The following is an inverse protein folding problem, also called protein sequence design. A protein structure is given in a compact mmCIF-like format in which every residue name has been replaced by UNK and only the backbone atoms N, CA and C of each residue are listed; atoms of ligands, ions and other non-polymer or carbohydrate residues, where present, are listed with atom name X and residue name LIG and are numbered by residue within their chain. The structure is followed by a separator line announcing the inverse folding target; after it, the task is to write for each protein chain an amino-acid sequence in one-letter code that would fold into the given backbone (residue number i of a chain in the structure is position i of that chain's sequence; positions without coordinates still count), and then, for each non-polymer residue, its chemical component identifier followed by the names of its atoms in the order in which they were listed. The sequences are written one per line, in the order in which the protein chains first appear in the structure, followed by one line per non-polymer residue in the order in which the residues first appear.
data_IF_547809204028
#
_entry.id   IF_547809204028
#
_cell.length_a   1.000
_cell.length_b   1.000
_cell.length_c   1.000
_cell.angle_alpha   90.00
_cell.angle_beta   90.00
_cell.angle_gamma   90.00
#
_symmetry.space_group_name_H-M   'P 1'
#
loop_
_entity.id
_entity.type
_entity.pdbx_description
1 polymer ?
#
# COMPACT_ATOMS: atom_id res chain seq x y z
N UNK A 1 -41.22 9.96 17.10
CA UNK A 1 -40.02 8.88 16.70
C UNK A 1 -39.25 9.22 14.95
N UNK A 2 -37.78 8.59 15.00
CA UNK A 2 -37.19 8.65 13.79
C UNK A 2 -36.65 7.46 13.90
N UNK A 3 -36.45 7.31 12.52
CA UNK A 3 -36.15 6.13 12.21
C UNK A 3 -34.72 6.61 12.06
N UNK A 4 -33.59 5.73 12.13
CA UNK A 4 -32.80 5.22 11.72
C UNK A 4 -32.12 4.60 11.24
N UNK A 5 -31.07 4.65 9.92
CA UNK A 5 -30.46 3.30 8.77
C UNK A 5 -29.12 3.75 9.92
N UNK A 6 -28.73 2.18 9.67
CA UNK A 6 -27.39 2.24 10.33
C UNK A 6 -26.71 1.21 8.90
N UNK A 7 -26.40 2.11 7.75
CA UNK A 7 -25.46 1.87 6.46
C UNK A 7 -24.41 0.45 6.90
N UNK A 8 -23.52 0.43 7.24
CA UNK A 8 -22.56 -0.75 7.61
C UNK A 8 -23.15 -1.90 7.91
N UNK A 9 -24.65 -1.84 8.83
CA UNK A 9 -25.08 -3.43 9.28
C UNK A 9 -26.03 -3.69 8.53
N UNK A 10 -26.62 -2.91 7.75
CA UNK A 10 -27.91 -3.10 6.78
C UNK A 10 -29.54 -3.36 7.89
N UNK A 11 -29.35 -2.45 9.22
CA UNK A 11 -30.23 -2.39 10.00
C UNK A 11 -30.71 -1.30 10.11
N UNK A 12 -32.23 -1.02 10.66
CA UNK A 12 -32.73 0.20 10.80
C UNK A 12 -33.26 0.39 12.38
N UNK A 13 -33.48 1.05 13.13
CA UNK A 13 -33.85 1.55 14.66
C UNK A 13 -34.52 2.53 14.82
N UNK A 14 -35.72 2.12 15.58
CA UNK A 14 -36.48 3.65 15.64
C UNK A 14 -36.56 3.92 17.02
N UNK A 15 -36.35 5.14 17.01
CA UNK A 15 -35.74 5.88 18.37
C UNK A 15 -36.76 6.92 18.80
N UNK A 16 -37.33 7.64 19.72
CA UNK A 16 -38.61 8.32 20.28
C UNK A 16 -37.27 9.16 20.45
N UNK A 17 -37.71 10.36 20.59
CA UNK A 17 -37.30 12.22 19.94
C UNK A 17 -36.36 12.87 21.57
N UNK A 18 -37.81 12.22 22.03
CA UNK A 18 -37.72 13.01 23.60
C UNK A 18 -37.10 12.46 24.49
N UNK A 19 -36.75 11.04 24.55
CA UNK A 19 -35.74 10.09 25.09
C UNK A 19 -34.09 9.79 25.00
N UNK A 20 -33.91 10.11 23.05
CA UNK A 20 -32.93 9.42 22.58
C UNK A 20 -31.92 10.84 22.57
N UNK A 21 -30.81 10.17 22.89
CA UNK A 21 -29.52 11.57 22.70
C UNK A 21 -29.18 11.67 21.49
N UNK A 22 -30.41 12.19 20.30
CA UNK A 22 -29.93 12.32 19.09
C UNK A 22 -29.90 13.90 18.66
N UNK A 23 -29.05 13.78 18.13
CA UNK A 23 -28.61 15.39 17.23
C UNK A 23 -28.71 15.91 15.82
N UNK A 24 -29.44 16.67 15.61
CA UNK A 24 -29.25 16.65 14.02
C UNK A 24 -28.20 17.39 13.71
N UNK A 25 -27.40 16.83 12.68
CA UNK A 25 -26.08 17.24 12.43
C UNK A 25 -26.95 18.20 10.70
N UNK A 26 -26.00 19.65 11.00
CA UNK A 26 -26.76 20.40 9.70
C UNK A 26 -25.07 21.04 9.28
N UNK A 27 -24.86 21.37 8.18
CA UNK A 27 -23.60 21.55 7.63
C UNK A 27 -23.87 23.25 7.05
N UNK A 28 -22.41 23.66 7.44
CA UNK A 28 -22.72 25.44 7.04
C UNK A 28 -21.94 25.41 5.69
N UNK A 29 -22.15 26.83 5.84
CA UNK A 29 -21.53 27.45 4.57
C UNK A 29 -20.45 27.07 4.40
N UNK A 30 -19.08 26.76 3.46
CA UNK A 30 -18.33 26.72 3.09
C UNK A 30 -17.73 24.80 3.56
N UNK A 31 -18.88 24.25 3.94
CA UNK A 31 -18.39 22.76 4.03
C UNK A 31 -18.72 22.31 3.16
N UNK A 32 -17.47 20.86 2.29
CA UNK A 32 -17.91 20.14 1.29
C UNK A 32 -18.70 18.96 1.80
N UNK A 33 -19.90 18.79 0.90
CA UNK A 33 -20.79 17.47 1.12
C UNK A 33 -20.63 17.22 -0.31
N UNK A 34 -21.42 15.64 0.17
CA UNK A 34 -21.37 14.56 -0.89
C UNK A 34 -22.78 13.72 -0.99
N UNK A 35 -23.34 13.61 -2.15
CA UNK A 35 -24.62 12.71 -2.33
C UNK A 35 -24.06 11.32 -2.48
N UNK A 36 -25.09 10.50 -2.23
CA UNK A 36 -24.84 9.08 -2.61
C UNK A 36 -24.09 8.35 -4.13
N UNK A 37 -24.15 9.66 -5.11
CA UNK A 37 -23.66 9.21 -6.56
C UNK A 37 -21.90 9.94 -6.25
N UNK A 38 -21.56 10.01 -5.49
CA UNK A 38 -20.33 10.43 -5.35
C UNK A 38 -20.06 12.24 -5.69
N UNK A 39 -20.89 12.76 -6.14
CA UNK A 39 -20.78 14.18 -6.61
C UNK A 39 -20.38 14.98 -5.32
N UNK A 40 -19.27 15.96 -5.11
CA UNK A 40 -19.09 16.98 -4.15
C UNK A 40 -19.53 18.49 -4.26
N UNK A 41 -20.09 19.01 -3.29
CA UNK A 41 -20.38 20.38 -3.50
C UNK A 41 -19.54 20.87 -2.52
N UNK A 42 -19.21 22.23 -2.81
CA UNK A 42 -18.99 23.11 -1.61
C UNK A 42 -19.64 23.88 -1.23
N UNK A 43 -20.74 24.09 0.25
CA UNK A 43 -22.35 24.69 0.67
C UNK A 43 -21.93 26.16 0.09
N UNK A 44 -22.81 27.01 -0.49
CA UNK A 44 -22.92 28.33 -0.70
C UNK A 44 -23.98 28.42 0.36
N UNK A 45 -24.89 27.94 -0.21
CA UNK A 45 -26.42 28.79 0.69
C UNK A 45 -27.19 27.62 1.09
N UNK A 46 -27.56 27.71 2.34
CA UNK A 46 -28.80 26.65 3.11
C UNK A 46 -30.18 27.72 2.80
N UNK A 47 -31.30 26.23 2.46
CA UNK A 47 -32.25 27.17 2.47
C UNK A 47 -33.19 25.83 3.61
N UNK A 48 -34.40 26.33 3.88
CA UNK A 48 -34.65 25.58 5.04
C UNK A 48 -36.41 25.82 4.59
N UNK A 49 -36.90 24.57 4.39
CA UNK A 49 -38.36 24.20 4.27
C UNK A 49 -39.14 23.67 4.53
N UNK A 50 -40.09 23.97 5.15
CA UNK A 50 -41.14 22.75 6.27
C UNK A 50 -40.11 21.57 6.92
N UNK A 51 -38.87 22.23 7.55
CA UNK A 51 -38.33 22.03 8.63
C UNK A 51 -37.13 20.93 7.84
N UNK A 52 -37.20 21.00 6.77
CA UNK A 52 -35.68 20.34 6.20
C UNK A 52 -34.68 21.18 4.79
N UNK A 53 -33.39 20.88 5.44
CA UNK A 53 -32.23 21.56 4.70
C UNK A 53 -32.34 21.16 3.26
N UNK A 54 -31.49 22.21 2.59
CA UNK A 54 -31.29 22.29 1.07
C UNK A 54 -30.17 22.43 0.83
N UNK A 55 -29.15 22.34 0.41
CA UNK A 55 -27.71 22.85 0.55
C UNK A 55 -27.50 23.13 -1.05
N UNK A 56 -27.53 24.42 -1.42
CA UNK A 56 -26.64 24.80 -2.49
C UNK A 56 -25.42 24.98 -2.51
N UNK A 57 -24.57 24.86 -4.23
CA UNK A 57 -23.14 24.61 -3.71
C UNK A 57 -22.93 24.52 -5.47
N UNK A 58 -21.40 24.46 -5.70
CA UNK A 58 -21.17 24.11 -6.51
C UNK A 58 -19.64 23.18 -6.53
N UNK A 59 -19.74 22.15 -7.71
CA UNK A 59 -18.92 20.98 -7.92
C UNK A 59 -17.25 21.81 -8.33
N UNK A 60 -16.13 20.48 -8.29
CA UNK A 60 -14.79 21.21 -8.98
C UNK A 60 -14.89 21.93 -10.21
N UNK A 61 -15.71 21.09 -10.89
CA UNK A 61 -15.73 21.81 -12.26
C UNK A 61 -16.99 23.01 -12.64
N UNK A 62 -17.23 23.67 -11.28
CA UNK A 62 -18.42 25.00 -11.63
C UNK A 62 -19.86 24.68 -11.82
N UNK A 63 -20.23 23.51 -11.69
CA UNK A 63 -21.41 23.26 -12.10
C UNK A 63 -22.49 23.23 -10.81
N UNK A 64 -23.39 24.09 -10.69
CA UNK A 64 -24.47 24.50 -9.44
C UNK A 64 -24.89 23.15 -9.19
N UNK A 65 -24.84 22.77 -8.02
CA UNK A 65 -25.94 21.49 -7.20
C UNK A 65 -26.91 21.91 -6.22
N UNK A 66 -27.99 21.31 -6.31
CA UNK A 66 -28.56 21.54 -4.88
C UNK A 66 -29.22 19.85 -4.71
N UNK A 67 -28.27 20.28 -2.80
CA UNK A 67 -28.98 18.64 -2.34
C UNK A 67 -29.82 18.62 -1.17
N UNK A 68 -31.07 17.92 -0.95
CA UNK A 68 -31.57 18.16 0.04
C UNK A 68 -30.71 17.05 1.20
N UNK A 69 -31.53 17.25 2.51
CA UNK A 69 -30.15 16.69 3.42
C UNK A 69 -30.99 15.56 3.54
N UNK A 70 -31.42 14.79 2.76
CA UNK A 70 -32.11 12.96 3.12
C UNK A 70 -31.30 12.82 1.88
N UNK A 71 -30.63 13.24 0.75
CA UNK A 71 -30.07 12.71 -0.46
C UNK A 71 -28.31 13.09 -0.57
N UNK A 72 -28.11 13.49 1.08
CA UNK A 72 -26.97 13.22 1.33
C UNK A 72 -26.24 12.14 1.75
N UNK A 73 -25.15 11.63 1.21
CA UNK A 73 -24.26 10.53 1.45
C UNK A 73 -24.29 9.99 3.12
N UNK A 74 -24.50 8.78 3.16
CA UNK A 74 -24.50 8.45 4.63
C UNK A 74 -23.38 8.50 5.23
N UNK A 75 -22.61 8.80 5.07
CA UNK A 75 -20.89 9.04 5.35
C UNK A 75 -20.46 10.35 5.78
N UNK A 76 -20.74 11.09 6.84
CA UNK A 76 -20.23 12.28 7.16
C UNK A 76 -18.98 12.84 7.40
N UNK A 77 -18.57 13.69 6.56
CA UNK A 77 -16.94 13.75 6.72
C UNK A 77 -17.27 15.37 6.82
N UNK A 78 -16.78 16.10 8.51
CA UNK A 78 -16.47 16.64 9.42
C UNK A 78 -15.08 17.35 8.34
N UNK A 79 -15.37 18.56 7.76
CA UNK A 79 -13.53 19.38 7.51
C UNK A 79 -12.72 19.57 8.51
N UNK A 80 -13.64 20.05 9.90
CA UNK A 80 -12.70 20.76 10.72
C UNK A 80 -12.27 19.72 11.80
N UNK A 81 -11.84 19.83 12.66
CA UNK A 81 -11.16 19.17 14.15
C UNK A 81 -12.84 19.25 15.28
N UNK A 82 -12.83 20.79 15.21
CA UNK A 82 -14.08 20.94 16.46
C UNK A 82 -15.34 20.21 15.84
N UNK A 83 -16.13 20.32 14.73
CA UNK A 83 -16.89 19.60 13.99
C UNK A 83 -16.89 18.57 14.34
N UNK A 84 -15.89 17.48 14.51
CA UNK A 84 -15.76 16.47 14.76
C UNK A 84 -16.10 16.00 16.31
N UNK A 85 -15.78 16.81 17.15
CA UNK A 85 -15.71 16.48 18.30
C UNK A 85 -16.92 16.88 18.96
N UNK A 86 -17.49 17.91 18.34
CA UNK A 86 -19.02 18.71 18.66
C UNK A 86 -19.85 17.29 18.19
N UNK A 87 -20.03 16.65 17.15
CA UNK A 87 -20.95 15.44 16.88
C UNK A 87 -20.52 14.55 17.25
N UNK A 88 -19.04 14.02 18.20
CA UNK A 88 -19.56 13.00 19.26
C UNK A 88 -18.44 11.79 18.11
N UNK A 89 -18.17 12.64 16.87
CA UNK A 89 -16.84 11.58 15.69
C UNK A 89 -15.26 11.57 16.41
N UNK A 90 -15.39 11.17 17.85
CA UNK A 90 -14.46 10.70 18.80
C UNK A 90 -13.96 9.47 18.53
N UNK A 91 -12.99 9.01 17.75
CA UNK A 91 -12.20 7.26 18.16
C UNK A 91 -12.79 7.25 19.65
N UNK A 92 -12.58 5.38 20.02
CA UNK A 92 -13.38 5.19 20.62
C UNK A 92 -11.84 5.35 21.52
N UNK A 93 -11.03 4.79 22.50
CA UNK A 93 -10.41 5.46 23.76
C UNK A 93 -9.11 4.26 22.97
N UNK A 94 -9.99 3.25 23.01
CA UNK A 94 -9.00 1.86 22.58
C UNK A 94 -8.51 1.75 21.04
N UNK A 95 -9.46 2.44 19.79
CA UNK A 95 -8.36 2.86 18.65
C UNK A 95 -7.78 4.04 18.68
N UNK A 96 -7.78 5.04 19.81
CA UNK A 96 -6.73 6.27 20.12
C UNK A 96 -5.13 5.26 20.55
N UNK A 97 -5.39 4.69 21.72
CA UNK A 97 -4.53 4.08 22.43
C UNK A 97 -3.78 2.96 21.26
N UNK A 98 -4.39 2.37 20.49
CA UNK A 98 -3.51 1.57 19.34
C UNK A 98 -2.90 2.57 18.32
N UNK A 99 -3.47 3.10 17.83
CA UNK A 99 -3.00 4.04 16.93
C UNK A 99 -1.75 4.99 17.24
N UNK A 100 -1.49 5.35 18.70
CA UNK A 100 -0.71 6.06 19.53
C UNK A 100 0.15 4.95 19.34
N UNK A 101 0.60 3.84 19.83
CA UNK A 101 1.40 2.34 19.98
C UNK A 101 1.85 2.44 18.75
N UNK A 102 1.02 2.03 17.77
CA UNK A 102 1.39 1.42 16.20
C UNK A 102 2.37 2.95 15.89
N UNK A 103 2.37 4.15 16.16
CA UNK A 103 2.68 5.15 15.35
C UNK A 103 4.05 5.31 16.14
N UNK A 104 4.29 4.82 17.84
CA UNK A 104 5.68 4.30 18.66
C UNK A 104 6.21 3.63 17.92
N UNK A 105 5.57 2.11 17.76
CA UNK A 105 6.44 1.22 17.41
C UNK A 105 6.83 1.97 15.65
N UNK A 106 6.45 2.33 14.77
CA UNK A 106 6.49 2.83 13.86
C UNK A 106 7.96 4.05 14.05
N UNK A 107 7.76 4.87 14.51
CA UNK A 107 8.79 5.28 15.41
C UNK A 107 10.30 5.05 15.65
N UNK A 108 9.98 3.81 16.86
CA UNK A 108 11.26 3.31 17.03
C UNK A 108 11.90 2.03 15.75
N UNK A 109 10.77 1.51 14.92
CA UNK A 109 11.72 1.20 13.94
C UNK A 109 12.66 1.94 12.87
N UNK A 110 12.10 3.34 12.48
CA UNK A 110 12.73 4.19 11.57
C UNK A 110 14.25 4.53 12.49
N UNK A 111 14.40 4.58 13.53
CA UNK A 111 15.64 5.40 14.64
C UNK A 111 16.08 4.29 14.94
N UNK A 112 16.06 2.85 14.91
CA UNK A 112 16.91 1.79 15.04
C UNK A 112 17.70 1.62 14.09
N UNK A 113 19.15 1.60 14.78
CA UNK A 113 20.12 1.19 13.95
C UNK A 113 20.29 -0.39 12.94
N UNK A 114 19.59 -0.63 13.34
CA UNK A 114 18.93 -2.06 12.94
C UNK A 114 17.71 -1.91 12.38
N UNK A 115 17.23 -1.16 11.80
CA UNK A 115 15.99 -1.00 10.68
C UNK A 115 16.04 -2.35 9.51
N UNK A 116 15.17 -2.72 9.68
CA UNK A 116 14.92 -3.57 8.80
C UNK A 116 15.40 -5.04 8.95
N UNK A 117 16.16 -4.90 10.05
CA UNK A 117 16.82 -6.41 10.80
C UNK A 117 15.56 -7.02 11.60
N UNK A 118 14.65 -5.96 12.13
CA UNK A 118 13.75 -6.26 12.96
C UNK A 118 12.55 -7.18 12.60
N UNK A 119 12.57 -8.22 12.70
CA UNK A 119 11.26 -8.85 12.36
C UNK A 119 11.21 -10.11 11.57
N UNK A 120 12.52 -10.13 11.16
CA UNK A 120 13.03 -11.27 10.33
C UNK A 120 13.61 -12.81 11.31
N UNK A 121 12.63 -13.61 10.87
CA UNK A 121 12.47 -14.82 11.82
C UNK A 121 13.96 -15.82 11.15
N UNK A 122 15.07 -15.33 11.51
CA UNK A 122 16.65 -15.86 11.59
C UNK A 122 17.75 -15.79 12.37
N UNK A 123 18.33 -16.54 12.67
CA UNK A 123 19.59 -16.04 13.03
C UNK A 123 20.30 -14.92 12.58
N UNK A 124 20.64 -14.35 13.23
CA UNK A 124 21.13 -13.34 13.48
C UNK A 124 22.87 -13.52 13.35
N UNK A 125 23.28 -13.79 12.10
CA UNK A 125 24.48 -14.18 12.27
C UNK A 125 25.69 -12.45 11.89
N UNK A 126 26.40 -12.39 13.34
CA UNK A 126 27.04 -11.16 13.21
C UNK A 126 27.66 -10.56 11.73
N UNK A 127 28.08 -11.55 10.81
CA UNK A 127 28.79 -10.89 9.77
C UNK A 127 27.54 -10.75 8.44
N UNK A 128 26.69 -11.54 8.66
CA UNK A 128 25.40 -11.26 7.57
C UNK A 128 25.01 -9.91 8.09
N UNK A 129 24.50 -9.45 9.38
CA UNK A 129 23.95 -8.09 10.11
C UNK A 129 25.02 -6.73 9.67
N UNK A 130 26.12 -7.19 9.92
CA UNK A 130 27.04 -5.99 9.34
C UNK A 130 27.41 -5.81 7.51
N UNK A 131 26.81 -6.58 6.87
CA UNK A 131 26.75 -7.04 5.55
C UNK A 131 25.47 -6.10 4.99
N UNK A 132 24.54 -6.81 5.76
CA UNK A 132 23.10 -5.92 5.16
C UNK A 132 23.43 -4.79 5.91
N UNK A 133 23.21 -4.13 7.26
CA UNK A 133 23.51 -3.00 7.64
C UNK A 133 24.09 -1.68 6.81
N UNK A 134 25.64 -2.65 6.47
CA UNK A 134 26.56 -1.37 5.61
C UNK A 134 26.04 -1.41 4.28
N UNK A 135 25.52 -2.46 3.52
CA UNK A 135 24.79 -2.22 1.74
C UNK A 135 23.39 -1.13 2.24
N UNK A 136 22.96 -1.60 3.63
CA UNK A 136 21.26 -0.70 3.13
C UNK A 136 21.16 0.86 3.49
N UNK A 137 22.68 0.97 4.28
CA UNK A 137 22.97 2.41 4.65
C UNK A 137 23.18 3.30 3.60
N UNK A 138 23.22 2.48 2.26
CA UNK A 138 24.21 3.43 1.03
C UNK A 138 22.78 4.12 0.24
N UNK A 139 23.00 5.06 -0.67
CA UNK A 139 22.00 5.54 -1.56
C UNK A 139 21.91 4.49 -2.57
N UNK A 140 20.97 4.15 -3.40
CA UNK A 140 21.24 3.30 -4.73
C UNK A 140 22.67 2.37 -5.02
N UNK A 141 22.34 0.90 -3.72
CA UNK A 141 23.29 0.31 -3.40
C UNK A 141 23.77 -0.41 -4.67
N UNK A 142 25.22 -0.28 -5.60
CA UNK A 142 25.65 -1.33 -6.33
C UNK A 142 26.54 -2.68 -5.48
N UNK A 143 26.18 -3.54 -5.64
CA UNK A 143 27.05 -4.75 -4.78
C UNK A 143 26.84 -6.14 -5.45
N UNK A 144 27.92 -6.93 -5.11
CA UNK A 144 28.51 -8.01 -5.07
C UNK A 144 28.25 -8.35 -3.54
N UNK A 145 27.21 -9.81 -3.47
CA UNK A 145 27.79 -10.66 -2.34
C UNK A 145 28.41 -11.87 -2.54
N UNK A 146 29.70 -11.84 -2.52
CA UNK A 146 30.68 -12.98 -3.33
C UNK A 146 31.10 -14.10 -1.99
N UNK A 147 30.58 -13.99 -0.57
CA UNK A 147 30.55 -15.09 -0.05
C UNK A 147 30.47 -16.71 -0.39
N UNK A 148 31.32 -17.36 0.62
CA UNK A 148 31.44 -18.73 -0.06
C UNK A 148 29.85 -19.30 0.02
N UNK A 149 29.84 -20.60 -0.69
CA UNK A 149 28.73 -21.40 -0.73
C UNK A 149 28.20 -21.70 0.37
N UNK A 150 26.94 -21.29 0.74
CA UNK A 150 26.60 -22.08 2.22
C UNK A 150 26.40 -21.03 3.06
N UNK A 151 27.33 -19.68 3.04
CA UNK A 151 27.18 -19.14 3.86
C UNK A 151 25.70 -17.87 4.13
N UNK A 152 25.00 -18.12 3.41
CA UNK A 152 23.11 -17.24 3.22
C UNK A 152 23.45 -16.57 2.57
N UNK A 153 24.02 -16.08 1.45
CA UNK A 153 24.19 -14.91 0.48
C UNK A 153 22.67 -14.66 0.60
N UNK A 154 21.54 -15.21 0.04
CA UNK A 154 19.93 -15.05 0.26
C UNK A 154 19.54 -14.32 1.32
N UNK A 155 20.41 -15.32 2.43
CA UNK A 155 19.29 -14.27 3.66
C UNK A 155 19.64 -12.79 4.20
N UNK A 156 21.87 -12.38 3.71
CA UNK A 156 21.90 -10.87 3.16
C UNK A 156 21.11 -10.24 2.43
N UNK A 157 21.03 -10.70 1.16
CA UNK A 157 19.60 -10.28 0.24
C UNK A 157 18.85 -9.87 0.64
N UNK A 158 18.01 -11.23 1.06
CA UNK A 158 16.28 -10.94 1.92
C UNK A 158 16.55 -10.24 2.93
N UNK A 159 17.67 -9.60 3.36
CA UNK A 159 17.68 -8.69 5.10
C UNK A 159 17.89 -7.27 4.43
N UNK A 160 18.60 -7.19 3.24
CA UNK A 160 18.77 -6.08 2.75
C UNK A 160 17.31 -5.39 2.02
N UNK A 161 16.66 -6.46 0.96
CA UNK A 161 15.75 -6.10 0.86
C UNK A 161 14.25 -5.58 2.03
N UNK A 162 13.99 -6.74 2.72
CA UNK A 162 13.39 -6.22 4.32
C UNK A 162 13.77 -5.07 4.53
N UNK A 163 14.95 -4.68 4.68
CA UNK A 163 15.15 -3.20 5.02
C UNK A 163 14.69 -2.29 4.20
N UNK A 164 14.44 -2.24 2.68
CA UNK A 164 14.53 -1.20 1.84
C UNK A 164 12.98 -1.16 1.54
N UNK A 165 12.35 -2.52 1.80
CA UNK A 165 11.11 -2.23 1.87
C UNK A 165 10.36 -1.87 3.11
N UNK A 166 11.15 -1.81 4.68
CA UNK A 166 10.39 -1.09 5.36
C UNK A 166 10.74 0.33 5.68
N UNK A 167 11.92 0.40 5.27
CA UNK A 167 11.85 1.75 5.14
C UNK A 167 11.57 2.51 3.83
N UNK A 168 10.51 2.27 3.21
CA UNK A 168 9.73 2.50 2.25
C UNK A 168 11.20 3.14 0.83
N UNK A 169 12.42 2.71 0.84
CA UNK A 169 13.39 3.04 -0.26
C UNK A 169 13.18 1.91 -1.48
N UNK A 170 12.24 0.60 -1.19
CA UNK A 170 11.83 0.37 -2.31
C UNK A 170 10.83 -0.21 -2.70
N UNK A 171 9.97 0.37 -3.33
CA UNK A 171 8.36 -0.26 -3.63
C UNK A 171 8.72 -1.56 -4.78
N UNK A 172 8.88 -1.22 -5.63
CA UNK A 172 9.13 -2.25 -6.77
C UNK A 172 10.53 -2.98 -6.67
N UNK A 173 10.57 -4.18 -6.93
CA UNK A 173 11.50 -4.67 -6.85
C UNK A 173 11.43 -6.32 -7.81
N UNK A 174 12.44 -6.26 -8.49
CA UNK A 174 12.50 -7.65 -9.42
C UNK A 174 13.54 -8.52 -8.76
N UNK A 175 13.27 -10.11 -8.99
CA UNK A 175 14.63 -10.58 -8.14
C UNK A 175 14.97 -11.62 -9.53
N UNK A 176 15.94 -12.06 -10.04
CA UNK A 176 16.36 -12.84 -11.14
C UNK A 176 16.84 -13.64 -10.21
N UNK A 177 16.52 -15.33 -10.53
CA UNK A 177 17.04 -16.41 -10.09
C UNK A 177 17.37 -17.67 -11.20
N UNK A 178 18.37 -18.57 -10.98
CA UNK A 178 17.96 -19.69 -12.02
C UNK A 178 16.51 -20.63 -11.89
N UNK A 179 15.99 -21.48 -12.36
CA UNK A 179 15.05 -22.07 -12.48
C UNK A 179 15.16 -22.80 -11.03
N UNK A 180 16.23 -23.49 -11.03
CA UNK A 180 16.18 -24.60 -9.46
C UNK A 180 16.19 -23.72 -7.94
N UNK A 181 16.02 -22.26 -8.35
CA UNK A 181 16.30 -21.59 -6.91
C UNK A 181 14.80 -20.88 -6.82
N UNK A 182 14.30 -21.20 -7.68
CA UNK A 182 12.99 -19.89 -7.67
C UNK A 182 11.95 -20.61 -6.42
N UNK A 183 11.82 -21.74 -6.15
CA UNK A 183 10.70 -22.48 -4.97
C UNK A 183 11.70 -22.56 -3.70
N UNK A 184 13.00 -21.89 -3.55
CA UNK A 184 13.94 -21.62 -2.73
C UNK A 184 13.90 -20.46 -2.09
N UNK A 185 13.60 -19.57 -2.92
CA UNK A 185 13.51 -18.07 -2.77
C UNK A 185 11.89 -17.84 -2.26
N UNK A 186 10.85 -18.28 -2.51
CA UNK A 186 10.01 -17.90 -2.51
C UNK A 186 9.79 -18.25 -1.31
N UNK A 187 10.34 -19.39 -0.59
CA UNK A 187 10.17 -20.19 1.02
C UNK A 187 10.90 -18.96 2.09
N UNK A 188 12.09 -19.14 1.52
CA UNK A 188 13.00 -18.29 2.02
C UNK A 188 12.13 -16.91 2.43
N UNK A 189 11.77 -16.20 1.62
CA UNK A 189 11.33 -14.79 1.36
C UNK A 189 10.06 -14.90 2.59
N UNK A 190 8.95 -16.11 1.99
CA UNK A 190 8.04 -16.10 2.79
C UNK A 190 7.96 -16.50 4.28
N UNK A 191 9.14 -17.59 4.56
CA UNK A 191 9.51 -17.79 5.92
C UNK A 191 10.17 -16.80 6.99
N UNK A 192 10.94 -16.60 6.46
CA UNK A 192 12.08 -15.45 6.74
C UNK A 192 12.18 -14.28 6.87
N UNK A 193 11.08 -13.41 6.33
CA UNK A 193 10.94 -12.32 6.10
C UNK A 193 9.32 -11.69 5.80
N UNK A 194 8.91 -12.79 6.14
CA UNK A 194 7.23 -12.78 5.49
C UNK A 194 6.95 -12.04 4.56
N UNK A 195 7.77 -11.43 3.20
CA UNK A 195 7.92 -11.16 2.10
C UNK A 195 7.30 -12.46 1.23
N UNK A 196 6.17 -11.64 0.15
CA UNK A 196 5.43 -12.39 -0.66
C UNK A 196 6.29 -11.88 -1.49
N UNK A 197 6.55 -13.18 -2.41
CA UNK A 197 7.07 -12.64 -3.76
C UNK A 197 5.29 -13.21 -4.76
N UNK A 198 5.62 -12.64 -6.00
CA UNK A 198 4.82 -13.03 -7.46
C UNK A 198 5.88 -13.65 -8.00
N UNK A 199 5.75 -14.92 -8.59
CA UNK A 199 6.32 -15.65 -9.47
C UNK A 199 6.01 -15.36 -10.97
N UNK A 200 7.01 -14.75 -11.87
CA UNK A 200 6.40 -14.34 -13.30
C UNK A 200 7.26 -15.35 -14.27
N UNK A 201 6.14 -16.60 -14.66
CA UNK A 201 6.75 -17.37 -15.49
C UNK A 201 6.06 -16.91 -16.87
N UNK A 202 6.31 -17.90 -17.85
CA UNK A 202 5.51 -17.32 -19.50
C UNK A 202 4.44 -17.85 -19.37
N UNK A 203 3.51 -18.49 -18.67
CA UNK A 203 2.10 -18.75 -18.65
C UNK A 203 1.33 -17.81 -17.84
N UNK A 204 1.81 -17.05 -16.79
CA UNK A 204 1.38 -15.91 -16.04
C UNK A 204 1.71 -14.92 -16.67
N UNK A 205 2.53 -14.05 -17.72
CA UNK A 205 2.75 -13.13 -18.44
C UNK A 205 1.88 -13.59 -19.53
N UNK A 206 1.96 -14.64 -20.68
CA UNK A 206 0.81 -14.79 -21.35
C UNK A 206 -0.37 -14.50 -21.03
N UNK A 207 -1.04 -14.94 -19.92
CA UNK A 207 -2.69 -14.98 -19.25
C UNK A 207 -2.35 -13.08 -19.07
N UNK A 208 -1.46 -12.24 -18.52
CA UNK A 208 -1.80 -10.93 -18.27
C UNK A 208 -1.65 -10.18 -19.88
N UNK A 209 -1.10 -10.54 -20.57
CA UNK A 209 -1.21 -9.97 -21.88
C UNK A 209 -2.46 -10.47 -22.79
N UNK A 210 -2.84 -11.75 -22.86
CA UNK A 210 -4.33 -11.95 -23.44
C UNK A 210 -4.96 -11.42 -22.91
N UNK A 211 -5.28 -10.81 -21.43
CA UNK A 211 -6.31 -10.28 -20.80
C UNK A 211 -6.02 -9.06 -21.39
N UNK A 212 -5.80 -8.40 -22.12
CA UNK A 212 -5.08 -6.94 -22.73
C UNK A 212 -4.17 -6.31 -21.56
N UNK A 213 -3.40 -6.37 -20.75
CA UNK A 213 -2.30 -5.60 -19.93
C UNK A 213 -1.75 -5.45 -20.78
N UNK A 214 -0.97 -4.23 -21.19
CA UNK A 214 -0.28 -3.62 -21.68
C UNK A 214 1.63 -3.95 -21.24
N UNK A 215 1.16 -3.71 -19.92
CA UNK A 215 2.49 -3.91 -19.19
C UNK A 215 2.35 -4.96 -18.17
N UNK A 216 2.50 -6.16 -18.25
CA UNK A 216 2.43 -7.11 -17.26
C UNK A 216 2.99 -7.07 -16.50
N UNK A 217 4.20 -6.23 -16.00
CA UNK A 217 5.26 -6.77 -15.14
C UNK A 217 4.99 -5.51 -14.19
N UNK A 218 4.16 -4.60 -14.54
CA UNK A 218 3.40 -3.47 -13.30
C UNK A 218 1.95 -4.02 -12.61
N UNK A 219 1.67 -5.42 -12.97
CA UNK A 219 0.81 -5.76 -11.81
C UNK A 219 1.23 -6.36 -10.50
N UNK A 220 2.45 -6.20 -10.20
CA UNK A 220 2.74 -6.61 -8.74
C UNK A 220 3.96 -5.83 -8.41
N UNK A 221 4.24 -5.56 -7.10
CA UNK A 221 5.47 -5.22 -6.13
C UNK A 221 7.03 -5.52 -6.25
N UNK A 222 6.70 -7.22 -6.15
CA UNK A 222 8.05 -7.89 -6.01
C UNK A 222 7.77 -9.05 -6.73
N UNK A 223 8.22 -9.18 -7.83
CA UNK A 223 8.56 -10.03 -8.59
C UNK A 223 9.44 -10.79 -8.65
N UNK A 224 9.51 -12.47 -8.74
CA UNK A 224 10.39 -13.43 -8.76
C UNK A 224 10.23 -13.81 -10.43
N UNK A 225 11.36 -13.38 -11.35
CA UNK A 225 11.90 -14.61 -12.41
C UNK A 225 12.62 -15.63 -12.60
N UNK A 226 11.96 -16.63 -13.11
CA UNK A 226 13.43 -17.59 -13.63
C UNK A 226 14.11 -17.21 -14.86
N UNK A 227 15.38 -17.13 -14.68
CA UNK A 227 16.11 -16.02 -15.90
C UNK A 227 16.44 -17.21 -17.35
N UNK A 228 15.51 -18.55 -17.22
CA UNK A 228 15.31 -19.07 -18.59
C UNK A 228 13.90 -18.26 -19.24
N UNK A 229 13.42 -17.98 -18.48
CA UNK A 229 11.95 -16.53 -18.81
C UNK A 229 12.62 -15.73 -19.79
N UNK A 230 13.51 -14.64 -19.95
CA UNK A 230 14.07 -14.27 -20.82
C UNK A 230 14.78 -14.87 -22.05
N UNK A 231 15.18 -16.15 -21.68
CA UNK A 231 16.07 -17.02 -22.76
C UNK A 231 15.87 -17.42 -23.90
N UNK A 232 13.93 -17.85 -23.57
CA UNK A 232 12.93 -18.42 -24.13
C UNK A 232 12.02 -17.48 -25.29
N UNK A 233 11.97 -16.24 -24.11
CA UNK A 233 11.11 -15.50 -24.53
C UNK A 233 11.69 -13.59 -24.45
N UNK A 234 12.46 -13.73 -24.87
CA UNK A 234 13.66 -12.44 -25.32
C UNK A 234 12.86 -11.15 -25.53
N UNK A 235 11.51 -11.13 -26.00
CA UNK A 235 10.76 -9.78 -26.19
C UNK A 235 10.72 -9.62 -24.74
N UNK A 236 10.51 -10.41 -23.83
CA UNK A 236 9.64 -9.83 -22.29
C UNK A 236 10.18 -8.93 -21.73
N UNK A 237 11.64 -9.51 -22.47
CA UNK A 237 12.96 -8.11 -21.45
C UNK A 237 12.26 -6.73 -21.73
N UNK A 238 11.85 -6.38 -22.66
CA UNK A 238 11.21 -5.00 -23.27
C UNK A 238 10.18 -4.70 -22.55
N UNK A 239 9.24 -5.29 -21.98
CA UNK A 239 8.54 -4.65 -20.42
C UNK A 239 9.36 -4.53 -19.31
N UNK A 240 10.29 -5.11 -19.18
CA UNK A 240 10.98 -5.03 -18.07
C UNK A 240 11.87 -3.94 -17.52
N UNK A 241 12.04 -3.46 -19.00
CA UNK A 241 13.28 -2.27 -19.08
C UNK A 241 12.17 -0.78 -19.38
N UNK A 242 11.00 -1.14 -19.63
CA UNK A 242 10.18 -0.12 -19.30
C UNK A 242 9.21 -0.01 -18.25
N UNK A 243 9.15 -1.06 -17.14
CA UNK A 243 8.43 -1.15 -15.73
C UNK A 243 9.65 -0.16 -14.69
N UNK A 244 9.12 0.52 -14.25
CA UNK A 244 10.05 1.17 -13.25
C UNK A 244 10.51 0.56 -11.91
N UNK A 245 12.10 -0.04 -11.56
CA UNK A 245 12.46 -0.93 -10.87
C UNK A 245 13.30 -0.14 -10.02
N UNK A 246 13.18 -0.12 -7.93
CA UNK A 246 13.40 0.49 -7.26
C UNK A 246 14.80 -0.43 -7.04
N UNK A 247 14.96 -1.78 -7.71
CA UNK A 247 16.10 -2.81 -7.01
C UNK A 247 15.88 -3.59 -7.83
N UNK A 248 17.06 -4.48 -8.22
CA UNK A 248 17.04 -5.68 -9.04
C UNK A 248 18.33 -6.34 -8.14
N UNK A 249 17.57 -7.44 -8.22
CA UNK A 249 18.41 -8.30 -7.66
C UNK A 249 18.73 -9.92 -8.70
N UNK A 250 20.02 -10.31 -8.46
CA UNK A 250 20.16 -10.99 -9.87
C UNK A 250 20.56 -12.06 -8.68
N UNK A 251 20.58 -13.50 -8.48
CA UNK A 251 21.08 -14.49 -8.03
C UNK A 251 21.98 -15.32 -8.87
N UNK A 252 23.40 -15.97 -8.52
CA UNK A 252 23.96 -16.31 -9.62
C UNK A 252 24.45 -15.98 -10.85
N UNK A 253 24.65 -14.48 -10.72
CA UNK A 253 25.27 -13.70 -11.65
C UNK A 253 25.88 -14.08 -12.53
N UNK A 254 27.07 -15.11 -12.31
CA UNK A 254 27.86 -15.89 -13.02
C UNK A 254 27.18 -16.86 -14.79
N UNK A 255 26.04 -16.90 -14.24
CA UNK A 255 25.07 -17.47 -15.39
C UNK A 255 25.19 -16.21 -16.65
N UNK A 256 25.39 -15.02 -16.40
CA UNK A 256 25.14 -13.92 -17.21
C UNK A 256 26.30 -13.94 -17.95
N UNK A 257 26.21 -13.98 -19.14
CA UNK A 257 27.38 -13.70 -20.54
C UNK A 257 27.14 -12.74 -20.40
N UNK A 258 28.30 -11.91 -20.23
CA UNK A 258 29.14 -10.74 -20.58
C UNK A 258 29.93 -10.55 -21.98
N UNK A 259 30.05 -9.65 -22.75
CA UNK A 259 30.72 -9.11 -23.65
C UNK A 259 30.97 -7.85 -24.15
N UNK A 260 32.63 -7.29 -23.98
CA UNK A 260 32.31 -5.68 -24.43
C UNK A 260 32.16 -5.41 -25.61
N UNK A 261 31.66 -6.41 -26.32
CA UNK A 261 31.38 -5.92 -27.66
C UNK A 261 29.67 -5.51 -27.76
N UNK A 262 29.21 -6.25 -26.48
CA UNK A 262 27.86 -5.71 -26.48
C UNK A 262 26.66 -4.54 -25.78
N UNK A 263 28.01 -3.49 -25.94
CA UNK A 263 27.65 -2.24 -25.05
C UNK A 263 27.23 -1.38 -26.03
#
# INVERSE_FOLDING_TARGET
RVKILFPVVSESRIYATDSAPLSRIAYSVGDIISNDQDIAIKVEQIDQKEGLLSYNGSDADGCTHTFHELDLSSFVHFTTPEQRLFSNQIDKNKNFALRVETLKHLHRLQQSTVKGMLGCRTDLLPHQVFIANKIASRHAPRVLLADEVGLGKTIEAGMILHYQVITQQARRILILVPDSLVHQWLVEMLRRFTMRLSVFDHARVSALLDEGMSEPFDSEQVILCPLSLFIEQPEYAAYVQTSGWDTLVVDEAHHLAWSAQQV
#
